data_IF_115701688263
#
_entry.id   IF_115701688263
#
_cell.length_a   1.000
_cell.length_b   1.000
_cell.length_c   1.000
_cell.angle_alpha   90.00
_cell.angle_beta   90.00
_cell.angle_gamma   90.00
#
_symmetry.space_group_name_H-M   'P 1'
#
loop_
_entity.id
_entity.type
_entity.pdbx_description
1 polymer ?
#
# COMPACT_ATOMS: atom_id res chain seq x y z
N UNK A 1 -1.40 11.75 -3.63
CA UNK A 1 -2.68 10.66 -4.22
C UNK A 1 -2.62 9.50 -3.12
N UNK A 2 -3.76 9.31 -2.70
CA UNK A 2 -4.28 8.12 -1.60
C UNK A 2 -3.55 7.14 -2.40
N UNK A 3 -2.82 6.04 -0.97
CA UNK A 3 -1.62 5.01 -1.89
C UNK A 3 -2.74 3.69 -2.31
N UNK A 4 -4.50 4.12 -2.03
CA UNK A 4 -5.37 2.95 -2.07
C UNK A 4 -5.40 3.24 -3.81
N UNK A 5 -5.57 4.73 -4.25
CA UNK A 5 -5.90 4.92 -5.67
C UNK A 5 -4.77 4.88 -6.48
N UNK A 6 -3.30 4.70 -6.39
CA UNK A 6 -2.09 4.40 -6.75
C UNK A 6 -2.32 3.36 -6.64
N UNK A 7 -2.49 2.12 -5.99
CA UNK A 7 -2.66 0.89 -5.57
C UNK A 7 -3.74 0.08 -6.59
N UNK A 8 -4.82 0.79 -6.74
CA UNK A 8 -6.07 0.67 -7.86
C UNK A 8 -5.61 0.62 -9.35
N UNK A 9 -4.95 2.39 -9.70
CA UNK A 9 -4.72 1.95 -11.02
C UNK A 9 -3.01 0.95 -11.49
N UNK A 10 -2.31 0.51 -10.41
CA UNK A 10 -1.10 -0.17 -10.77
C UNK A 10 -2.06 -1.67 -10.94
N UNK A 11 -3.41 -2.18 -10.32
CA UNK A 11 -4.19 -3.55 -10.48
C UNK A 11 -4.58 -2.92 -12.01
N UNK A 12 -5.56 -2.19 -12.22
CA UNK A 12 -6.09 -1.65 -13.45
C UNK A 12 -4.91 -1.69 -14.65
N UNK A 13 -3.63 -1.62 -14.22
CA UNK A 13 -2.22 -1.53 -15.35
C UNK A 13 -1.77 -3.09 -15.60
N UNK A 14 -1.70 -3.38 -14.62
CA UNK A 14 -0.99 -5.06 -14.68
C UNK A 14 -2.44 -5.71 -15.74
N UNK A 15 -3.10 -5.49 -15.82
CA UNK A 15 -4.60 -6.53 -16.58
C UNK A 15 -4.51 -7.78 -15.92
N UNK A 16 -4.29 -8.01 -15.05
CA UNK A 16 -4.70 -9.20 -14.10
C UNK A 16 -5.48 -9.34 -13.41
N UNK A 17 -6.14 -10.73 -13.58
CA UNK A 17 -7.43 -10.66 -12.50
C UNK A 17 -7.14 -10.74 -11.31
N UNK A 18 -8.22 -10.48 -10.56
CA UNK A 18 -8.22 -10.55 -8.57
C UNK A 18 -7.38 -11.41 -8.36
N UNK A 19 -7.64 -12.33 -8.87
CA UNK A 19 -7.33 -14.21 -8.63
C UNK A 19 -5.81 -14.53 -8.61
N UNK A 20 -5.35 -14.05 -9.80
CA UNK A 20 -4.11 -13.65 -9.99
C UNK A 20 -3.39 -13.22 -9.46
N UNK A 21 -3.78 -11.58 -8.64
CA UNK A 21 -2.93 -10.78 -7.93
C UNK A 21 -2.98 -11.44 -6.88
N UNK A 22 -4.22 -12.04 -5.84
CA UNK A 22 -4.10 -12.75 -5.10
C UNK A 22 -3.10 -13.87 -5.18
N UNK A 23 -2.81 -14.47 -5.64
CA UNK A 23 -2.06 -15.69 -5.72
C UNK A 23 -0.48 -14.88 -5.73
N UNK A 24 -0.19 -13.91 -6.78
CA UNK A 24 1.01 -13.02 -7.04
C UNK A 24 1.49 -12.45 -5.41
N UNK A 25 0.80 -12.05 -5.04
CA UNK A 25 0.53 -11.36 -3.61
C UNK A 25 0.81 -11.83 -2.35
N UNK A 26 0.31 -13.48 -2.41
CA UNK A 26 -0.38 -14.36 -1.10
C UNK A 26 -1.42 -13.89 -0.37
N UNK A 27 -2.57 -13.51 -0.75
CA UNK A 27 -3.71 -13.05 0.14
C UNK A 27 -4.44 -13.09 -1.07
N UNK A 28 -5.71 -13.10 -0.04
CA UNK A 28 -7.32 -13.54 -0.65
C UNK A 28 -7.77 -12.06 -2.00
N UNK A 29 -8.05 -12.72 -2.91
CA UNK A 29 -9.10 -11.45 -3.95
C UNK A 29 -9.92 -10.51 -3.27
N UNK A 30 -10.52 -11.04 -2.14
CA UNK A 30 -11.30 -9.62 -1.06
C UNK A 30 -10.77 -8.89 -0.85
N UNK A 31 -9.23 -9.10 -0.46
CA UNK A 31 -8.42 -8.80 -0.03
C UNK A 31 -7.92 -7.54 -0.97
N UNK A 32 -7.50 -7.99 -1.89
CA UNK A 32 -7.16 -7.01 -3.30
C UNK A 32 -8.39 -5.81 -3.34
N UNK A 33 -9.53 -6.07 -3.38
CA UNK A 33 -10.85 -5.63 -3.28
C UNK A 33 -11.08 -4.21 -2.87
N UNK A 34 -10.68 -5.09 -1.18
CA UNK A 34 -10.86 -4.22 -0.09
C UNK A 34 -9.50 -3.07 -0.04
N UNK A 35 -8.46 -3.20 -0.71
CA UNK A 35 -7.46 -2.53 -0.56
C UNK A 35 -7.95 -1.02 -1.59
N UNK A 36 -8.02 -1.52 -3.05
CA UNK A 36 -8.16 -1.20 -3.93
C UNK A 36 -9.39 -0.02 -3.79
N UNK A 37 -10.26 -0.12 -2.94
CA UNK A 37 -11.33 0.69 -2.48
C UNK A 37 -11.05 1.56 -0.76
N UNK A 38 -9.89 1.25 -0.23
CA UNK A 38 -9.21 2.24 0.62
C UNK A 38 -10.09 1.86 2.43
N UNK A 39 -10.91 0.30 2.27
CA UNK A 39 -11.15 0.15 3.19
C UNK A 39 -10.64 -1.14 3.88
N UNK A 40 -9.23 -1.50 3.64
CA UNK A 40 -7.82 -2.09 3.97
C UNK A 40 -6.67 -1.16 4.01
N UNK A 41 -5.74 -1.27 4.63
CA UNK A 41 -4.63 -1.04 4.33
C UNK A 41 -3.48 -2.68 4.43
N UNK A 42 -2.95 -2.80 3.66
CA UNK A 42 -1.83 -3.83 3.83
C UNK A 42 -1.06 -3.63 5.16
N UNK A 43 -0.99 -4.95 5.88
CA UNK A 43 0.49 -5.25 6.66
C UNK A 43 1.49 -5.05 5.94
N UNK A 44 2.83 -4.66 6.58
CA UNK A 44 4.25 -4.67 6.47
C UNK A 44 4.40 -5.21 5.22
N UNK A 45 4.01 -6.78 6.05
CA UNK A 45 4.96 -8.11 5.02
C UNK A 45 3.85 -7.79 3.37
N UNK A 46 2.58 -7.81 3.61
CA UNK A 46 2.08 -7.99 2.27
C UNK A 46 2.68 -6.24 1.29
N UNK A 47 2.45 -4.94 2.01
CA UNK A 47 3.28 -4.15 1.37
C UNK A 47 4.79 -4.09 0.69
N UNK A 48 5.40 -5.12 1.31
CA UNK A 48 6.59 -5.02 0.61
C UNK A 48 6.78 -6.21 -0.06
N UNK A 49 5.99 -6.95 -0.61
CA UNK A 49 5.78 -7.87 -1.71
C UNK A 49 4.68 -6.80 -2.68
N UNK A 50 3.76 -5.91 -2.49
CA UNK A 50 3.36 -5.06 -3.55
C UNK A 50 4.82 -4.46 -4.14
N UNK A 51 5.38 -3.52 -3.11
CA UNK A 51 6.73 -2.94 -3.30
C UNK A 51 7.48 -3.71 -4.78
N UNK A 52 7.65 -4.62 -4.46
CA UNK A 52 8.67 -6.03 -5.25
C UNK A 52 7.75 -6.27 -6.46
N UNK A 53 6.55 -6.35 -6.41
CA UNK A 53 5.62 -6.82 -7.87
C UNK A 53 5.65 -5.67 -8.67
N UNK A 54 5.04 -4.37 -8.37
CA UNK A 54 4.66 -2.96 -8.62
C UNK A 54 5.76 -2.19 -9.39
N UNK A 55 7.38 -2.87 -9.23
CA UNK A 55 9.03 -2.43 -9.21
C UNK A 55 9.03 -2.33 -11.04
N UNK A 56 8.22 -2.64 -12.18
CA UNK A 56 8.24 -2.83 -13.54
C UNK A 56 7.11 -1.50 -13.75
N UNK A 57 6.18 -1.11 -12.98
CA UNK A 57 5.00 -0.42 -12.82
C UNK A 57 5.63 1.18 -13.65
N UNK A 58 5.30 1.74 -14.12
CA UNK A 58 5.81 2.81 -15.20
C UNK A 58 5.90 4.02 -14.08
N UNK A 59 5.04 4.19 -13.24
CA UNK A 59 4.53 5.41 -12.67
C UNK A 59 5.76 4.87 -11.30
N UNK A 60 6.70 4.06 -11.06
CA UNK A 60 7.09 3.52 -10.17
C UNK A 60 6.74 2.64 -8.98
N UNK A 61 7.50 2.10 -7.67
CA UNK A 61 6.81 1.18 -7.26
C UNK A 61 6.39 1.72 -5.94
N UNK A 62 5.15 1.16 -5.88
CA UNK A 62 4.41 1.29 -4.38
C UNK A 62 5.00 0.95 -3.25
N UNK A 63 5.52 2.32 -2.63
CA UNK A 63 6.38 1.73 -1.72
C UNK A 63 6.00 1.86 -0.54
N UNK A 64 6.29 0.73 0.41
CA UNK A 64 5.91 0.38 2.03
C UNK A 64 5.50 1.60 2.66
N UNK A 65 6.36 2.62 2.55
CA UNK A 65 6.76 3.98 3.65
C UNK A 65 5.11 4.61 2.72
N UNK A 66 4.69 4.24 2.11
CA UNK A 66 3.24 5.24 1.14
C UNK A 66 1.97 4.33 2.17
N UNK A 67 2.38 3.29 2.91
CA UNK A 67 1.25 2.64 3.18
C UNK A 67 0.73 3.08 5.13
N UNK A 68 2.10 3.32 5.89
CA UNK A 68 2.46 3.34 6.91
C UNK A 68 1.88 5.09 7.88
N UNK A 69 0.86 4.69 8.40
CA UNK A 69 0.27 6.39 8.95
C UNK A 69 1.43 6.98 9.26
N UNK A 70 1.47 8.24 8.42
CA UNK A 70 2.04 9.04 9.28
C UNK A 70 1.55 9.43 11.20
N UNK A 71 2.53 9.57 11.92
CA UNK A 71 2.45 9.47 13.29
C UNK A 71 1.95 10.91 13.26
N UNK A 72 0.18 10.40 14.31
CA UNK A 72 -0.52 11.84 14.73
C UNK A 72 0.30 12.49 15.24
N UNK A 73 1.37 12.65 15.65
CA UNK A 73 2.01 13.18 17.01
C UNK A 73 3.52 13.26 16.99
N UNK A 74 4.00 14.16 16.08
CA UNK A 74 5.46 14.72 17.21
C UNK A 74 5.09 15.43 18.73
N UNK A 75 5.42 15.00 19.26
CA UNK A 75 5.22 15.07 20.44
C UNK A 75 6.24 16.46 20.59
N UNK A 76 6.51 17.17 20.36
CA UNK A 76 7.68 18.24 20.51
C UNK A 76 7.78 18.75 22.46
N UNK A 77 8.93 17.89 22.59
CA UNK A 77 9.20 18.29 23.86
C UNK A 77 9.32 19.54 24.15
N UNK A 78 8.38 19.96 25.28
CA UNK A 78 8.45 21.12 25.94
C UNK A 78 9.19 20.80 26.46
N UNK A 79 10.50 21.89 26.83
CA UNK A 79 11.48 21.99 27.38
C UNK A 79 10.99 23.22 27.74
N UNK A 80 10.12 23.33 29.16
CA UNK A 80 10.24 24.84 30.08
C UNK A 80 10.98 24.21 31.09
N UNK A 81 12.41 25.44 30.80
CA UNK A 81 13.19 24.81 32.04
C UNK A 81 12.70 25.74 33.75
N UNK A 82 13.66 25.15 34.37
CA UNK A 82 14.26 26.13 35.52
C UNK A 82 12.83 26.10 36.35
#
# INVERSE_FOLDING_TARGET
MASHLRFAEWVEWTGWSVRRLGSALSCSPSFITMMARGSHKPGRALASRIERVSAAWPEGPLRVAEWDPVPDHIEIPTGEAA
#
